data_IF_557303656986
#
_entry.id   IF_557303656986
#
_cell.length_a   1.000
_cell.length_b   1.000
_cell.length_c   1.000
_cell.angle_alpha   90.00
_cell.angle_beta   90.00
_cell.angle_gamma   90.00
#
_symmetry.space_group_name_H-M   'P 1'
#
loop_
_entity.id
_entity.type
_entity.pdbx_description
1 polymer ?
#
# COMPACT_ATOMS: atom_id res chain seq x y z
N UNK A 1 -38.52 37.63 11.80
CA UNK A 1 -38.67 36.86 13.80
C UNK A 1 -40.00 37.93 13.91
N UNK A 2 -39.55 39.15 14.11
CA UNK A 2 -40.50 40.38 14.74
C UNK A 2 -41.92 40.82 13.95
N UNK A 3 -41.95 41.26 12.74
CA UNK A 3 -42.91 41.22 12.29
C UNK A 3 -44.54 40.77 11.77
N UNK A 4 -43.91 39.10 12.00
CA UNK A 4 -45.34 38.28 11.83
C UNK A 4 -45.85 38.40 13.13
N UNK A 5 -44.65 37.76 14.29
CA UNK A 5 -45.56 38.08 15.85
C UNK A 5 -46.59 39.47 16.02
N UNK A 6 -45.99 40.45 15.64
CA UNK A 6 -46.25 41.78 15.77
C UNK A 6 -47.88 42.24 15.09
N UNK A 7 -47.81 41.22 13.77
CA UNK A 7 -49.30 41.10 12.90
C UNK A 7 -50.37 40.31 13.71
N UNK A 8 -49.66 38.79 13.87
CA UNK A 8 -50.68 38.11 14.39
C UNK A 8 -51.38 38.42 15.80
N UNK A 9 -50.73 39.30 16.61
CA UNK A 9 -50.97 39.76 17.97
C UNK A 9 -51.93 41.02 17.91
N UNK A 10 -51.37 41.62 16.87
CA UNK A 10 -52.64 43.07 16.72
C UNK A 10 -53.86 42.46 15.86
N UNK A 11 -53.68 41.15 14.98
CA UNK A 11 -54.98 40.71 14.80
C UNK A 11 -56.06 40.62 15.29
N UNK A 12 -55.53 39.86 15.97
CA UNK A 12 -55.75 39.48 17.73
C UNK A 12 -56.43 40.49 18.45
N UNK A 13 -55.67 40.93 19.03
CA UNK A 13 -56.50 42.47 19.77
C UNK A 13 -57.41 43.06 19.38
N UNK A 14 -57.30 43.22 17.45
CA UNK A 14 -57.86 44.12 16.60
C UNK A 14 -59.56 43.40 16.97
N UNK A 15 -59.35 41.84 16.62
CA UNK A 15 -60.82 40.87 16.92
C UNK A 15 -61.58 41.22 17.90
N UNK A 16 -61.13 41.28 19.06
CA UNK A 16 -61.26 41.17 20.94
C UNK A 16 -61.61 42.58 20.80
N UNK A 17 -61.09 44.22 20.27
CA UNK A 17 -61.48 45.30 20.66
C UNK A 17 -62.81 45.82 19.81
N UNK A 18 -63.32 44.81 19.10
CA UNK A 18 -64.64 45.20 17.69
C UNK A 18 -65.81 44.35 18.45
N UNK A 19 -65.56 43.69 19.85
CA UNK A 19 -66.86 43.00 20.31
C UNK A 19 -67.30 41.77 19.52
N UNK A 20 -66.73 41.43 18.28
CA UNK A 20 -67.09 40.00 17.79
C UNK A 20 -67.09 38.95 18.48
N UNK A 21 -67.98 38.42 18.62
CA UNK A 21 -68.13 36.52 19.37
C UNK A 21 -67.10 36.24 18.46
N UNK A 22 -66.37 35.71 19.63
CA UNK A 22 -65.07 34.87 19.07
C UNK A 22 -65.77 33.19 18.66
N UNK A 23 -66.08 32.92 17.06
CA UNK A 23 -67.00 31.74 16.71
C UNK A 23 -65.30 30.31 17.18
N UNK A 24 -66.13 29.24 17.65
CA UNK A 24 -65.43 28.03 17.74
C UNK A 24 -64.18 27.62 16.84
N UNK A 25 -64.27 28.20 15.76
CA UNK A 25 -63.42 28.34 15.03
C UNK A 25 -62.20 29.43 14.64
N UNK A 26 -62.83 30.62 14.99
CA UNK A 26 -61.83 31.62 15.59
C UNK A 26 -60.45 31.01 16.51
N UNK A 27 -61.09 30.36 18.14
CA UNK A 27 -60.46 29.74 18.77
C UNK A 27 -59.64 28.86 18.37
N UNK A 28 -60.30 27.76 17.28
CA UNK A 28 -59.60 26.64 16.88
C UNK A 28 -58.22 27.55 15.72
N UNK A 29 -58.37 28.08 14.84
CA UNK A 29 -57.91 28.48 14.40
C UNK A 29 -56.00 29.53 14.99
N UNK A 30 -56.59 29.73 16.14
CA UNK A 30 -55.51 30.77 17.14
C UNK A 30 -54.57 29.90 17.94
N UNK A 31 -55.65 28.48 18.04
CA UNK A 31 -54.92 27.23 18.90
C UNK A 31 -53.50 27.01 17.63
N UNK A 32 -54.13 26.32 16.51
CA UNK A 32 -53.22 26.04 15.41
C UNK A 32 -52.31 26.81 14.96
N UNK A 33 -52.50 28.32 15.09
CA UNK A 33 -51.49 29.40 14.61
C UNK A 33 -50.25 28.99 15.81
N UNK A 34 -50.71 28.70 17.17
CA UNK A 34 -49.64 28.98 18.10
C UNK A 34 -49.17 27.78 18.13
N UNK A 35 -49.68 26.14 17.75
CA UNK A 35 -48.69 24.96 17.67
C UNK A 35 -48.30 25.00 16.49
N UNK A 36 -48.36 25.73 15.31
CA UNK A 36 -47.44 26.18 14.22
C UNK A 36 -46.27 26.45 14.53
N UNK A 37 -46.33 27.82 15.22
CA UNK A 37 -45.19 28.69 15.79
C UNK A 37 -44.49 28.08 16.84
N UNK A 38 -45.18 27.41 17.41
CA UNK A 38 -44.07 26.54 18.33
C UNK A 38 -43.29 25.23 17.59
N UNK A 39 -44.31 24.46 16.59
CA UNK A 39 -43.37 23.72 15.83
C UNK A 39 -41.96 23.98 14.87
N UNK A 40 -42.57 25.10 14.93
CA UNK A 40 -41.00 26.16 13.48
C UNK A 40 -40.30 26.18 14.80
N UNK A 41 -40.65 26.85 15.71
CA UNK A 41 -39.89 27.34 16.92
C UNK A 41 -38.56 26.08 17.31
N UNK A 42 -39.15 25.20 17.47
CA UNK A 42 -38.73 23.91 17.92
C UNK A 42 -37.98 22.97 16.60
N UNK A 43 -38.20 23.26 15.30
CA UNK A 43 -37.88 22.85 14.18
C UNK A 43 -36.32 23.59 14.07
N UNK A 44 -36.26 24.99 14.08
CA UNK A 44 -35.25 25.72 13.91
C UNK A 44 -34.57 25.63 15.65
N UNK A 45 -34.76 25.23 16.42
CA UNK A 45 -34.41 25.21 17.75
C UNK A 45 -33.20 23.80 17.43
N UNK A 46 -33.89 22.73 16.89
CA UNK A 46 -33.49 21.66 16.57
C UNK A 46 -32.28 21.60 15.45
N UNK A 47 -32.96 22.44 14.08
CA UNK A 47 -31.78 23.03 13.08
C UNK A 47 -30.47 23.53 13.11
N UNK A 48 -30.44 24.98 14.55
CA UNK A 48 -29.22 25.44 14.87
C UNK A 48 -28.61 24.21 15.68
N UNK A 49 -29.03 23.37 16.59
CA UNK A 49 -28.32 22.49 17.83
C UNK A 49 -27.50 21.50 17.02
N UNK A 50 -28.27 20.95 15.71
CA UNK A 50 -27.29 19.88 14.97
C UNK A 50 -26.65 20.85 13.80
N UNK A 51 -26.27 21.88 13.60
CA UNK A 51 -25.68 22.89 12.34
C UNK A 51 -24.58 23.11 13.69
N UNK A 52 -24.85 23.38 14.49
CA UNK A 52 -23.37 23.64 15.50
C UNK A 52 -22.55 22.52 15.82
N UNK A 53 -23.30 21.74 16.43
CA UNK A 53 -22.56 20.13 16.68
C UNK A 53 -21.64 19.55 15.18
N UNK A 54 -22.36 19.66 14.21
CA UNK A 54 -21.69 19.51 12.74
C UNK A 54 -20.63 20.33 12.33
N UNK A 55 -20.89 21.81 13.05
CA UNK A 55 -19.97 22.40 12.95
C UNK A 55 -18.73 22.28 13.77
N UNK A 56 -18.93 21.77 14.81
CA UNK A 56 -17.96 21.69 15.69
C UNK A 56 -16.93 20.09 15.34
N UNK A 57 -17.88 19.45 14.63
CA UNK A 57 -17.58 17.95 14.96
C UNK A 57 -16.35 17.77 13.37
N UNK A 58 -16.94 19.16 12.59
CA UNK A 58 -15.86 19.05 11.40
C UNK A 58 -14.82 19.86 11.39
N UNK A 59 -14.74 21.25 12.51
CA UNK A 59 -13.46 21.91 13.01
C UNK A 59 -12.84 21.03 13.40
N UNK A 60 -13.52 19.89 14.68
CA UNK A 60 -12.05 19.00 15.06
C UNK A 60 -11.75 18.28 14.69
N UNK A 61 -12.33 17.56 13.33
CA UNK A 61 -11.75 17.53 12.27
C UNK A 61 -10.94 17.89 11.52
N UNK A 62 -10.33 18.81 11.58
CA UNK A 62 -9.85 19.59 10.70
C UNK A 62 -8.44 19.74 11.49
N UNK A 63 -8.33 19.78 12.51
CA UNK A 63 -7.26 19.98 13.62
C UNK A 63 -6.01 18.46 13.54
N UNK A 64 -7.36 17.63 14.56
CA UNK A 64 -6.77 15.93 14.08
C UNK A 64 -6.32 15.66 12.59
N UNK A 65 -6.85 16.11 11.62
CA UNK A 65 -6.34 16.24 10.36
C UNK A 65 -5.73 16.44 10.07
N UNK A 66 -4.75 17.91 10.57
CA UNK A 66 -3.69 18.02 10.24
C UNK A 66 -2.64 17.48 11.24
N UNK A 67 -2.84 17.12 12.27
CA UNK A 67 -1.77 16.36 13.12
C UNK A 67 -1.69 15.18 12.73
N UNK A 68 -2.82 14.29 12.14
CA UNK A 68 -2.45 13.13 11.76
C UNK A 68 -1.19 13.22 10.40
N UNK A 69 -1.98 14.63 9.56
CA UNK A 69 -0.98 14.51 8.44
C UNK A 69 0.28 15.14 8.69
N UNK A 70 0.83 15.84 9.78
CA UNK A 70 1.91 16.07 10.54
C UNK A 70 2.65 14.77 11.08
N UNK A 71 2.41 13.78 11.40
CA UNK A 71 2.95 12.43 11.58
C UNK A 71 3.21 11.56 10.62
N UNK A 72 1.88 11.37 9.56
CA UNK A 72 2.29 11.18 8.12
C UNK A 72 3.51 11.50 7.32
N UNK A 73 3.84 13.12 7.86
CA UNK A 73 5.18 13.71 6.84
C UNK A 73 6.41 13.09 8.28
N UNK A 74 6.31 12.11 8.84
CA UNK A 74 7.46 11.78 9.58
C UNK A 74 8.95 11.56 8.63
N UNK A 75 10.08 11.01 9.76
CA UNK A 75 11.20 10.96 9.11
C UNK A 75 10.95 9.26 8.04
N UNK A 76 10.07 8.41 8.33
CA UNK A 76 9.76 7.27 7.57
C UNK A 76 9.23 7.41 6.43
N UNK A 77 8.07 8.56 6.66
CA UNK A 77 7.42 8.63 5.11
C UNK A 77 8.96 9.54 4.46
N UNK A 78 9.65 10.25 4.77
CA UNK A 78 10.69 10.19 3.97
C UNK A 78 11.54 9.31 3.18
N UNK A 79 11.88 8.62 4.49
CA UNK A 79 12.56 7.50 4.17
C UNK A 79 12.04 6.15 3.01
N UNK A 80 10.78 5.89 3.16
CA UNK A 80 9.76 5.14 2.39
C UNK A 80 9.62 6.67 1.07
N UNK A 81 9.52 7.56 0.91
CA UNK A 81 9.34 8.49 -0.12
C UNK A 81 10.11 8.32 -1.43
N UNK A 82 12.16 8.48 -0.47
CA UNK A 82 13.08 8.62 -1.17
C UNK A 82 13.33 6.85 -2.15
N UNK A 83 13.13 6.19 -1.02
CA UNK A 83 12.83 4.69 -1.35
C UNK A 83 12.47 4.13 -2.64
N UNK A 84 11.38 5.09 -2.70
CA UNK A 84 10.06 4.31 -3.80
C UNK A 84 10.73 4.93 -5.03
N UNK A 85 11.10 6.30 -4.86
CA UNK A 85 11.82 7.16 -6.11
C UNK A 85 12.90 6.69 -6.57
N UNK A 86 14.10 6.24 -5.89
CA UNK A 86 15.03 5.79 -6.32
C UNK A 86 14.33 4.32 -7.09
N UNK A 87 13.60 3.37 -6.15
CA UNK A 87 13.15 1.92 -6.89
C UNK A 87 12.54 2.35 -8.32
N UNK A 88 11.83 3.22 -8.60
CA UNK A 88 11.26 3.38 -10.18
C UNK A 88 12.26 3.84 -10.84
N UNK A 89 13.31 4.89 -10.68
CA UNK A 89 14.64 4.66 -11.36
C UNK A 89 15.43 3.91 -11.98
N UNK A 90 15.29 2.54 -10.78
CA UNK A 90 16.10 1.31 -10.94
C UNK A 90 15.16 0.62 -11.70
N UNK A 91 13.82 0.39 -11.62
CA UNK A 91 12.81 -0.40 -12.26
C UNK A 91 13.15 0.29 -13.53
N UNK A 92 13.44 1.06 -13.84
CA UNK A 92 13.22 1.84 -15.17
C UNK A 92 14.68 1.39 -15.81
N UNK A 93 15.36 1.30 -15.22
CA UNK A 93 16.62 0.94 -15.91
C UNK A 93 16.75 -0.65 -16.10
N UNK A 94 16.29 -1.47 -14.84
CA UNK A 94 15.67 -2.65 -15.26
C UNK A 94 15.14 -3.32 -16.19
N UNK A 95 14.01 -2.38 -16.65
CA UNK A 95 13.30 -2.47 -17.86
C UNK A 95 13.72 -2.17 -19.12
N UNK A 96 14.99 -1.18 -19.36
CA UNK A 96 15.49 -0.43 -20.39
C UNK A 96 16.57 -1.69 -20.76
N UNK A 97 17.32 -2.28 -19.42
CA UNK A 97 18.06 -2.96 -19.81
C UNK A 97 17.41 -5.10 -20.23
N UNK A 98 16.05 -4.61 -19.91
CA UNK A 98 15.27 -6.58 -20.48
C UNK A 98 15.16 -5.92 -21.78
N UNK A 99 14.75 -4.86 -22.24
CA UNK A 99 14.22 -4.07 -23.60
C UNK A 99 15.46 -4.47 -24.83
N UNK A 100 16.67 -4.00 -24.17
CA UNK A 100 17.90 -4.22 -24.90
C UNK A 100 18.06 -5.89 -25.79
N UNK A 101 17.61 -6.82 -24.34
CA UNK A 101 17.90 -8.26 -24.34
C UNK A 101 16.59 -8.74 -25.16
N UNK A 102 15.48 -8.35 -25.04
CA UNK A 102 14.42 -8.94 -25.23
C UNK A 102 14.26 -10.08 -26.29
N UNK A 103 15.25 -9.29 -28.01
CA UNK A 103 14.64 -10.64 -28.73
C UNK A 103 15.90 -11.95 -28.68
N UNK A 104 16.87 -11.64 -27.50
CA UNK A 104 17.64 -13.27 -27.20
C UNK A 104 17.06 -13.95 -26.30
N UNK A 105 15.87 -13.62 -25.15
CA UNK A 105 14.88 -13.93 -24.68
C UNK A 105 14.17 -14.49 -25.23
N UNK A 106 13.40 -14.20 -26.19
CA UNK A 106 12.43 -14.50 -27.04
C UNK A 106 12.49 -15.57 -28.19
N UNK A 107 13.74 -15.56 -28.22
CA UNK A 107 14.30 -16.87 -29.21
C UNK A 107 13.93 -18.05 -29.19
N UNK A 108 13.44 -18.43 -27.21
CA UNK A 108 13.33 -19.50 -26.74
C UNK A 108 11.76 -19.60 -26.34
N UNK A 109 10.81 -20.42 -26.74
CA UNK A 109 9.55 -20.36 -26.78
C UNK A 109 9.03 -19.90 -25.58
N UNK A 110 9.34 -20.94 -24.40
CA UNK A 110 9.32 -20.97 -22.75
C UNK A 110 9.97 -19.58 -22.05
N UNK A 111 10.80 -18.95 -22.61
CA UNK A 111 11.16 -18.03 -21.66
C UNK A 111 10.25 -16.82 -21.43
N UNK A 112 9.16 -16.35 -22.47
CA UNK A 112 8.54 -16.02 -22.04
C UNK A 112 7.26 -16.06 -20.68
N UNK A 113 7.11 -17.44 -20.05
CA UNK A 113 6.69 -17.93 -18.80
C UNK A 113 7.66 -17.56 -17.66
N UNK A 114 8.77 -18.10 -17.86
CA UNK A 114 9.92 -17.91 -16.77
C UNK A 114 10.27 -16.75 -16.33
N UNK A 115 10.33 -15.56 -17.38
CA UNK A 115 10.84 -14.67 -16.72
C UNK A 115 10.13 -13.70 -16.22
N UNK A 116 8.82 -13.25 -16.32
CA UNK A 116 7.90 -12.70 -15.35
C UNK A 116 8.00 -13.54 -13.97
N UNK A 117 8.29 -14.67 -14.01
CA UNK A 117 7.58 -15.93 -12.73
C UNK A 117 9.13 -15.44 -11.72
N UNK A 118 10.36 -15.39 -12.94
CA UNK A 118 11.56 -15.31 -12.29
C UNK A 118 11.89 -14.18 -11.23
N UNK A 119 11.74 -12.98 -12.23
CA UNK A 119 11.78 -11.64 -11.86
C UNK A 119 11.17 -11.54 -10.10
N UNK A 120 9.91 -11.57 -10.78
CA UNK A 120 8.46 -11.73 -9.14
C UNK A 120 9.43 -12.51 -7.83
N UNK A 121 9.48 -13.70 -8.45
CA UNK A 121 10.12 -14.77 -6.94
C UNK A 121 11.37 -13.93 -6.11
N UNK A 122 11.73 -13.27 -7.18
CA UNK A 122 13.43 -12.72 -6.68
C UNK A 122 12.93 -11.38 -5.50
N UNK A 123 12.23 -10.50 -5.96
CA UNK A 123 11.88 -9.80 -4.74
C UNK A 123 10.77 -10.14 -3.36
N UNK A 124 10.04 -10.80 -3.83
CA UNK A 124 9.07 -11.73 -2.58
C UNK A 124 10.35 -12.83 -1.94
N UNK A 125 11.44 -13.50 -2.37
CA UNK A 125 12.28 -14.43 -1.54
C UNK A 125 13.33 -13.17 -0.88
N UNK A 126 14.10 -12.62 -1.47
CA UNK A 126 15.04 -11.16 -0.84
C UNK A 126 14.15 -10.50 0.47
N UNK A 127 12.98 -10.03 0.15
CA UNK A 127 11.94 -9.35 0.38
C UNK A 127 11.66 -10.22 1.88
N UNK A 128 11.19 -11.10 1.95
CA UNK A 128 10.81 -11.93 3.16
C UNK A 128 11.86 -12.18 4.03
N UNK A 129 13.01 -12.78 3.82
CA UNK A 129 14.20 -12.65 4.05
C UNK A 129 14.72 -11.09 4.68
N UNK A 130 14.72 -10.29 4.14
CA UNK A 130 14.99 -8.81 5.01
C UNK A 130 13.66 -8.47 5.83
N UNK A 131 12.58 -9.02 5.75
CA UNK A 131 11.42 -9.02 6.52
C UNK A 131 11.84 -9.38 8.28
N UNK A 132 11.93 -10.89 8.13
CA UNK A 132 12.49 -11.46 9.45
C UNK A 132 13.98 -11.01 9.78
N UNK A 133 14.91 -10.94 9.18
CA UNK A 133 16.01 -9.97 9.53
C UNK A 133 15.73 -8.90 10.25
N UNK A 134 14.66 -7.53 9.85
CA UNK A 134 14.43 -6.84 10.42
C UNK A 134 13.97 -6.74 11.56
N UNK A 135 12.83 -7.88 11.67
CA UNK A 135 12.08 -8.02 13.00
C UNK A 135 12.58 -8.94 13.70
N UNK A 136 13.69 -9.64 13.41
CA UNK A 136 14.87 -10.26 14.74
C UNK A 136 15.69 -9.09 14.97
N UNK A 137 16.09 -8.11 14.11
CA UNK A 137 17.27 -7.10 14.66
C UNK A 137 15.88 -6.28 16.13
N UNK A 138 14.83 -6.00 15.76
CA UNK A 138 14.25 -5.50 16.57
C UNK A 138 13.67 -5.85 18.08
N UNK A 139 13.24 -7.00 17.73
CA UNK A 139 13.22 -7.89 18.79
C UNK A 139 14.28 -8.38 19.65
N UNK A 140 15.51 -8.02 19.00
CA UNK A 140 17.03 -8.34 19.77
C UNK A 140 17.65 -9.88 19.55
N UNK A 141 16.85 -10.58 19.04
CA UNK A 141 17.23 -11.92 18.85
C UNK A 141 18.24 -11.64 17.77
N UNK A 142 18.64 -10.71 17.03
CA UNK A 142 19.56 -11.12 16.12
C UNK A 142 20.81 -9.81 16.85
N UNK A 143 21.89 -9.69 16.77
CA UNK A 143 22.26 -8.93 17.03
C UNK A 143 23.20 -8.29 16.00
N UNK A 144 23.06 -6.90 15.38
CA UNK A 144 23.54 -6.45 14.52
C UNK A 144 25.08 -6.65 14.12
N UNK A 145 25.69 -6.54 15.19
CA UNK A 145 27.07 -6.39 15.12
C UNK A 145 27.70 -7.87 14.75
N UNK A 146 26.74 -9.12 15.18
CA UNK A 146 27.32 -10.10 15.49
C UNK A 146 26.69 -10.72 13.74
N UNK A 147 27.06 -10.85 12.95
CA UNK A 147 26.66 -11.40 11.64
C UNK A 147 26.47 -13.16 11.67
N UNK A 148 27.23 -13.71 12.19
CA UNK A 148 26.98 -15.25 12.37
C UNK A 148 26.39 -15.91 13.49
N UNK A 149 25.18 -15.50 13.47
CA UNK A 149 23.93 -16.10 14.58
C UNK A 149 23.93 -17.21 13.50
N UNK A 150 23.48 -18.25 14.42
CA UNK A 150 22.33 -19.49 13.80
C UNK A 150 21.08 -19.40 13.31
N UNK A 151 20.39 -18.05 13.54
CA UNK A 151 19.27 -17.55 13.27
C UNK A 151 19.13 -16.47 11.68
N UNK A 152 20.82 -15.96 11.37
CA UNK A 152 20.82 -15.46 10.30
C UNK A 152 21.24 -16.63 9.34
N UNK A 153 22.11 -17.81 9.78
CA UNK A 153 22.45 -18.77 8.75
C UNK A 153 21.58 -19.75 8.37
N UNK A 154 20.67 -20.36 9.13
CA UNK A 154 19.51 -20.73 9.17
C UNK A 154 17.78 -19.76 7.76
N UNK A 155 18.23 -18.57 8.44
CA UNK A 155 17.31 -17.98 7.12
C UNK A 155 17.87 -17.63 5.78
N UNK A 156 19.31 -17.58 5.61
CA UNK A 156 20.24 -17.73 4.69
C UNK A 156 20.22 -19.08 4.21
N UNK A 157 20.03 -20.13 4.38
CA UNK A 157 20.15 -21.54 3.58
C UNK A 157 18.59 -21.76 3.48
N UNK A 158 17.50 -21.71 4.47
CA UNK A 158 16.18 -21.25 3.87
C UNK A 158 15.97 -20.38 2.88
N UNK A 159 16.55 -19.47 2.44
CA UNK A 159 16.55 -18.63 1.59
C UNK A 159 16.78 -19.00 -0.18
N UNK A 160 17.97 -19.46 0.08
CA UNK A 160 18.87 -20.17 -1.16
C UNK A 160 18.17 -21.41 -1.42
N UNK A 161 17.39 -22.15 -0.45
CA UNK A 161 17.32 -23.38 -0.41
C UNK A 161 15.76 -22.99 -1.27
N UNK A 162 14.82 -22.03 -1.01
CA UNK A 162 13.69 -22.08 -1.58
C UNK A 162 13.86 -21.33 -3.11
N UNK A 163 14.70 -20.48 -3.12
CA UNK A 163 14.96 -20.18 -4.73
C UNK A 163 15.25 -21.39 -5.63
N UNK A 164 15.94 -22.05 -5.06
CA UNK A 164 16.58 -23.25 -5.79
C UNK A 164 15.15 -24.31 -6.19
N UNK A 165 14.22 -24.23 -5.18
CA UNK A 165 13.35 -24.91 -5.42
C UNK A 165 12.30 -24.69 -6.27
N UNK A 166 11.96 -23.37 -6.28
CA UNK A 166 10.80 -22.46 -6.75
C UNK A 166 11.55 -22.22 -8.34
N UNK A 167 12.71 -21.78 -8.32
CA UNK A 167 13.40 -21.84 -9.58
C UNK A 167 13.34 -23.63 -10.57
N UNK A 168 12.75 -24.42 -10.08
CA UNK A 168 13.43 -25.91 -10.79
C UNK A 168 12.18 -26.05 -10.95
N UNK A 169 10.68 -25.68 -10.18
CA UNK A 169 9.43 -25.43 -10.69
C UNK A 169 9.26 -25.02 -11.91
N UNK A 170 9.75 -23.33 -11.74
CA UNK A 170 9.28 -22.35 -12.28
C UNK A 170 10.12 -23.39 -14.26
N UNK A 171 11.48 -23.76 -13.83
CA UNK A 171 11.99 -24.22 -14.59
C UNK A 171 10.90 -25.49 -15.69
N UNK A 172 10.56 -26.32 -14.78
CA UNK A 172 9.17 -27.40 -14.73
C UNK A 172 8.24 -26.55 -15.50
N UNK A 173 7.47 -25.65 -15.21
CA UNK A 173 6.68 -25.10 -16.12
C UNK A 173 6.78 -24.52 -17.61
N UNK A 174 8.49 -23.97 -17.27
CA UNK A 174 8.38 -23.77 -18.74
C UNK A 174 8.83 -24.80 -19.67
N UNK A 175 9.00 -26.10 -19.31
CA UNK A 175 9.19 -27.40 -19.79
C UNK A 175 8.14 -27.27 -20.36
N UNK A 176 7.02 -27.99 -19.75
CA UNK A 176 5.46 -28.41 -19.71
C UNK A 176 5.20 -27.38 -20.71
N UNK A 177 5.04 -25.86 -20.51
CA UNK A 177 4.48 -25.05 -21.77
C UNK A 177 5.05 -25.17 -23.29
N UNK A 178 6.50 -25.31 -23.34
CA UNK A 178 7.07 -25.56 -24.27
C UNK A 178 6.73 -26.83 -25.18
N UNK A 179 6.60 -28.15 -24.12
CA UNK A 179 6.10 -29.18 -24.90
C UNK A 179 4.59 -29.23 -24.85
N UNK A 180 3.60 -28.17 -24.66
CA UNK A 180 2.20 -28.67 -25.00
C UNK A 180 1.70 -27.57 -26.11
N UNK A 181 2.45 -26.51 -26.29
CA UNK A 181 2.38 -25.51 -26.75
C UNK A 181 2.93 -25.84 -28.31
N UNK A 182 4.34 -25.43 -27.95
CA UNK A 182 5.29 -25.60 -28.73
C UNK A 182 5.61 -27.02 -29.43
N UNK A 183 5.34 -27.78 -28.78
CA UNK A 183 5.61 -29.20 -29.18
C UNK A 183 7.19 -29.38 -29.64
N UNK A 184 7.89 -28.97 -28.31
CA UNK A 184 9.20 -29.26 -28.49
C UNK A 184 9.68 -29.39 -27.34
N UNK A 185 10.94 -30.58 -27.59
CA UNK A 185 11.39 -31.15 -26.30
C UNK A 185 12.43 -30.75 -26.09
N UNK A 186 12.76 -29.53 -25.20
CA UNK A 186 13.74 -28.59 -24.51
C UNK A 186 14.21 -28.74 -22.95
N UNK A 187 14.80 -30.08 -22.48
CA UNK A 187 15.21 -30.42 -20.73
C UNK A 187 16.16 -29.12 -20.71
N UNK A 188 16.97 -28.57 -21.52
CA UNK A 188 17.77 -27.07 -21.39
C UNK A 188 16.76 -25.94 -20.55
N UNK A 189 15.76 -25.70 -20.86
CA UNK A 189 15.24 -24.92 -20.32
C UNK A 189 14.41 -24.85 -18.59
N UNK A 190 15.02 -26.10 -18.26
CA UNK A 190 14.82 -26.65 -16.97
C UNK A 190 15.82 -25.86 -16.47
N UNK A 191 16.78 -25.88 -16.96
CA UNK A 191 18.48 -25.42 -16.15
C UNK A 191 18.92 -24.16 -16.10
N UNK A 192 17.87 -23.16 -17.02
CA UNK A 192 18.08 -22.02 -17.34
C UNK A 192 17.78 -20.98 -15.73
N UNK A 193 16.69 -21.31 -15.40
CA UNK A 193 16.24 -20.52 -14.25
C UNK A 193 17.28 -21.02 -13.11
N UNK A 194 17.15 -22.39 -12.93
CA UNK A 194 18.36 -22.51 -12.00
C UNK A 194 19.60 -22.72 -11.95
N UNK A 195 19.94 -21.90 -13.03
CA UNK A 195 21.74 -21.43 -13.00
C UNK A 195 21.61 -19.95 -12.47
N UNK A 196 20.43 -19.32 -13.48
CA UNK A 196 20.23 -17.98 -13.01
C UNK A 196 19.95 -17.92 -11.43
N UNK A 197 19.17 -18.90 -10.69
CA UNK A 197 19.33 -18.29 -9.38
C UNK A 197 20.19 -18.78 -8.63
N UNK A 198 21.20 -19.78 -9.40
CA UNK A 198 22.21 -19.86 -8.61
C UNK A 198 23.07 -18.96 -8.38
N UNK A 199 23.28 -18.01 -9.53
CA UNK A 199 23.90 -16.76 -9.47
C UNK A 199 23.40 -15.65 -9.22
N UNK A 200 21.99 -15.46 -8.86
CA UNK A 200 21.32 -14.15 -8.61
C UNK A 200 21.21 -14.25 -6.99
N UNK A 201 21.07 -15.56 -6.22
CA UNK A 201 21.16 -15.74 -5.06
C UNK A 201 22.18 -15.60 -4.53
N UNK A 202 23.99 -15.97 -5.21
CA UNK A 202 25.07 -15.02 -4.78
C UNK A 202 25.35 -13.90 -4.61
N UNK A 203 24.63 -13.26 -5.13
CA UNK A 203 24.81 -11.68 -5.16
C UNK A 203 23.75 -11.24 -4.23
N UNK A 204 22.13 -11.42 -4.45
CA UNK A 204 21.15 -10.94 -4.06
C UNK A 204 21.12 -10.76 -2.82
N UNK A 205 20.88 -11.97 -2.03
CA UNK A 205 20.64 -12.43 -0.84
C UNK A 205 22.19 -11.85 -0.08
N UNK A 206 23.09 -12.43 0.31
CA UNK A 206 24.45 -11.12 0.78
C UNK A 206 24.16 -9.80 0.37
N UNK A 207 23.22 -9.23 -0.50
CA UNK A 207 23.55 -7.80 -0.69
C UNK A 207 21.96 -7.15 0.20
N UNK A 208 21.23 -8.02 0.23
CA UNK A 208 19.57 -7.76 1.60
C UNK A 208 20.21 -8.10 2.98
N UNK A 209 21.44 -9.12 3.16
CA UNK A 209 22.00 -9.31 4.68
C UNK A 209 22.37 -7.86 4.83
N UNK A 210 23.42 -7.76 3.92
CA UNK A 210 24.22 -6.28 4.48
C UNK A 210 23.48 -5.06 4.53
N UNK A 211 22.86 -4.80 3.18
CA UNK A 211 22.09 -3.68 3.47
C UNK A 211 21.15 -3.61 4.85
N UNK A 212 19.88 -4.44 5.34
CA UNK A 212 19.34 -4.93 6.25
C UNK A 212 20.06 -4.45 7.71
N UNK A 213 21.03 -5.03 7.45
CA UNK A 213 22.27 -4.62 8.56
C UNK A 213 22.70 -3.00 8.63
N UNK A 214 23.48 -2.95 7.48
CA UNK A 214 23.74 -1.39 7.66
C UNK A 214 23.09 -0.04 8.06
N UNK A 215 21.69 -0.80 7.59
CA UNK A 215 20.31 0.48 7.77
C UNK A 215 20.12 0.51 8.98
N UNK A 216 19.74 -0.73 9.46
CA UNK A 216 19.65 -0.46 11.21
C UNK A 216 20.71 -0.24 11.81
N UNK A 217 22.30 -0.33 11.52
CA UNK A 217 23.00 0.33 12.18
C UNK A 217 23.08 1.60 12.29
N UNK A 218 22.73 2.36 11.17
CA UNK A 218 22.74 3.74 10.82
C UNK A 218 21.07 4.45 11.13
N UNK A 219 20.35 3.47 12.11
CA UNK A 219 19.38 3.93 12.64
C UNK A 219 17.95 4.00 11.99
N UNK A 220 18.03 4.17 10.85
CA UNK A 220 16.95 3.73 9.42
C UNK A 220 16.24 2.62 10.00
N UNK A 221 14.88 2.57 9.97
CA UNK A 221 14.02 1.47 9.85
C UNK A 221 14.07 0.69 8.29
N UNK A 222 14.83 -0.77 8.37
CA UNK A 222 14.97 -1.44 7.17
C UNK A 222 14.01 -1.74 6.62
N UNK A 223 12.33 -1.79 7.18
CA UNK A 223 11.05 -1.74 6.88
C UNK A 223 11.00 -0.54 5.67
N UNK A 224 11.19 0.49 5.85
CA UNK A 224 11.37 1.55 4.73
C UNK A 224 11.70 1.18 3.96
N UNK A 225 13.03 0.88 3.55
CA UNK A 225 13.76 1.05 2.36
C UNK A 225 14.02 -0.45 1.63
N UNK A 226 14.34 -1.27 2.62
CA UNK A 226 14.09 -2.80 1.78
C UNK A 226 13.26 -2.83 1.30
N UNK A 227 11.77 -3.18 1.04
CA UNK A 227 11.27 -3.35 -0.06
C UNK A 227 11.58 -2.98 -1.34
N UNK A 228 11.56 -1.67 -1.23
CA UNK A 228 11.80 -1.03 -2.77
C UNK A 228 13.40 -1.30 -3.12
N UNK A 229 14.55 -1.19 -2.08
CA UNK A 229 15.75 -2.08 -2.44
C UNK A 229 15.63 -3.16 -3.29
N UNK A 230 15.29 -4.11 -2.57
CA UNK A 230 15.06 -5.42 -3.13
C UNK A 230 14.87 -6.04 -4.20
N UNK A 231 13.75 -5.22 -4.52
CA UNK A 231 12.68 -5.07 -5.90
C UNK A 231 13.54 -4.59 -7.05
N UNK A 232 14.36 -3.54 -6.55
CA UNK A 232 15.10 -2.44 -7.49
C UNK A 232 16.61 -3.74 -7.96
N UNK A 233 17.14 -3.93 -6.89
CA UNK A 233 18.56 -5.04 -7.46
C UNK A 233 18.07 -6.37 -7.52
N UNK A 234 16.85 -6.64 -7.16
CA UNK A 234 16.74 -7.92 -7.94
C UNK A 234 15.98 -8.46 -9.17
N UNK A 235 15.64 -7.26 -9.60
CA UNK A 235 15.28 -6.85 -11.03
C UNK A 235 16.73 -6.54 -11.96
N UNK A 236 17.42 -6.15 -11.74
CA UNK A 236 18.76 -6.13 -12.82
C UNK A 236 19.28 -7.12 -12.41
N UNK A 237 19.22 -7.85 -11.53
CA UNK A 237 20.47 -9.36 -11.02
C UNK A 237 19.79 -10.13 -11.61
N UNK A 238 18.56 -10.02 -11.68
CA UNK A 238 17.64 -11.25 -12.21
C UNK A 238 17.86 -11.36 -13.78
N UNK A 239 18.13 -10.28 -14.62
CA UNK A 239 17.94 -10.19 -15.83
C UNK A 239 19.47 -10.55 -16.22
N UNK A 240 20.32 -10.06 -15.56
CA UNK A 240 21.65 -9.96 -15.79
C UNK A 240 21.95 -11.58 -15.62
N UNK A 241 21.54 -12.59 -14.27
CA UNK A 241 21.25 -13.76 -14.33
C UNK A 241 21.02 -14.61 -14.92
N UNK A 242 19.58 -14.18 -16.01
CA UNK A 242 19.12 -14.76 -16.78
C UNK A 242 19.83 -15.10 -17.87
N UNK A 243 20.65 -13.99 -18.18
CA UNK A 243 21.41 -13.62 -19.43
C UNK A 243 22.66 -14.80 -19.42
N UNK A 244 23.39 -14.18 -18.49
CA UNK A 244 24.32 -15.27 -17.98
C UNK A 244 23.95 -16.65 -18.44
N UNK A 245 23.27 -17.13 -18.04
CA UNK A 245 22.45 -18.90 -17.83
C UNK A 245 22.02 -19.23 -19.46
N UNK A 246 21.57 -18.09 -20.27
CA UNK A 246 21.82 -18.14 -21.21
C UNK A 246 23.29 -18.57 -22.14
N UNK A 247 23.81 -17.55 -21.87
CA UNK A 247 25.33 -17.41 -22.56
C UNK A 247 26.02 -18.98 -22.34
N UNK A 248 25.55 -19.55 -20.59
CA UNK A 248 26.27 -20.48 -20.37
C UNK A 248 25.77 -21.82 -21.33
N UNK A 249 24.71 -22.08 -21.59
CA UNK A 249 24.26 -22.76 -21.83
C UNK A 249 23.50 -23.19 -23.58
#
# INVERSE_FOLDING_TARGET
MTGIMMLSELLTRIILLHGGRITQSTELTARAAVMTECLTIFTLQIVHALTEQLFKNIFLSSESLFFILMDVFDNNFKEIFISQIVSITGGLFAGVLLAVFTDQILLIPGMLIILPGFLEMRGNISGSFSSRLSSGLFLKIINPKKVNSKIISGNLIASFTLAIIVSLILGLIGFLFNLLIFKVMTVKIILIPLIAAIIANGVEIPLALFATLYLFRKGHDPNNIMGPFVTTTGDVVSILSLLLALVIL
#
